data_IF_603109107262
#
_entry.id   IF_603109107262
#
_cell.length_a   1.000
_cell.length_b   1.000
_cell.length_c   1.000
_cell.angle_alpha   90.00
_cell.angle_beta   90.00
_cell.angle_gamma   90.00
#
_symmetry.space_group_name_H-M   'P 1'
#
loop_
_entity.id
_entity.type
_entity.pdbx_description
1 polymer ?
#
# COMPACT_ATOMS: atom_id res chain seq x y z
N UNK A 1 -11.34 -2.89 -4.85
CA UNK A 1 -10.23 -3.77 -4.45
C UNK A 1 -11.36 -5.22 -4.81
N UNK A 2 -12.39 -4.88 -5.26
CA UNK A 2 -13.10 -6.06 -5.81
C UNK A 2 -14.40 -6.35 -4.58
N UNK A 3 -14.94 -7.46 -5.09
CA UNK A 3 -16.03 -7.93 -4.09
C UNK A 3 -16.18 -9.84 -3.75
N UNK A 4 -16.05 -9.64 -2.07
CA UNK A 4 -15.81 -10.62 -1.52
C UNK A 4 -16.93 -11.26 -0.33
N UNK A 5 -17.15 -12.55 -0.04
CA UNK A 5 -18.20 -12.94 0.59
C UNK A 5 -17.48 -13.07 2.05
N UNK A 6 -18.32 -12.68 2.70
CA UNK A 6 -17.19 -12.33 4.52
C UNK A 6 -16.78 -13.67 5.44
N UNK A 7 -17.51 -14.58 4.47
CA UNK A 7 -17.82 -16.04 5.01
C UNK A 7 -16.00 -16.68 4.63
N UNK A 8 -15.28 -15.71 3.75
CA UNK A 8 -13.59 -16.37 3.37
C UNK A 8 -12.93 -15.51 4.33
N UNK A 9 -13.86 -14.97 5.60
CA UNK A 9 -12.90 -14.60 6.66
C UNK A 9 -13.53 -14.81 7.93
N UNK A 10 -12.66 -16.00 7.98
CA UNK A 10 -13.10 -16.62 9.42
C UNK A 10 -11.96 -16.71 10.30
N UNK A 11 -11.13 -16.84 10.05
CA UNK A 11 -10.10 -16.31 11.18
C UNK A 11 -9.23 -14.79 11.04
N UNK A 12 -8.88 -14.68 12.27
CA UNK A 12 -8.08 -13.52 12.43
C UNK A 12 -7.09 -13.76 11.27
N UNK A 13 -6.02 -12.74 10.43
CA UNK A 13 -5.49 -13.25 8.98
C UNK A 13 -5.98 -13.42 8.15
N UNK A 14 -6.91 -14.00 7.80
CA UNK A 14 -7.92 -14.45 6.25
C UNK A 14 -7.40 -13.29 5.36
N UNK A 15 -6.96 -13.57 3.80
CA UNK A 15 -6.76 -12.36 3.16
C UNK A 15 -7.80 -13.00 1.28
N UNK A 16 -7.89 -11.73 1.16
CA UNK A 16 -8.53 -11.66 -0.01
C UNK A 16 -7.09 -11.82 -1.13
N UNK A 17 -7.52 -12.50 -2.53
CA UNK A 17 -6.82 -12.24 -3.36
C UNK A 17 -5.99 -10.79 -3.35
N UNK A 18 -4.57 -10.96 -3.94
CA UNK A 18 -4.17 -9.71 -4.07
C UNK A 18 -4.79 -8.85 -5.33
N UNK A 19 -5.02 -7.76 -5.79
CA UNK A 19 -4.97 -6.70 -6.65
C UNK A 19 -3.77 -5.89 -6.61
N UNK A 20 -3.64 -5.95 -8.11
CA UNK A 20 -2.23 -4.97 -8.25
C UNK A 20 -2.36 -4.31 -8.74
N UNK A 21 -1.17 -2.75 -8.13
CA UNK A 21 -1.62 -1.33 -8.61
C UNK A 21 -0.24 -0.79 -8.80
N UNK A 22 0.09 -0.20 -10.35
CA UNK A 22 1.39 0.32 -10.10
C UNK A 22 1.59 2.39 -10.39
N UNK A 23 2.53 2.86 -9.86
CA UNK A 23 2.66 4.13 -9.64
C UNK A 23 3.49 4.09 -10.79
N UNK A 24 3.43 5.13 -11.83
CA UNK A 24 4.18 5.72 -12.44
C UNK A 24 4.82 6.80 -12.70
N UNK A 25 5.98 7.29 -12.10
CA UNK A 25 6.96 8.24 -11.83
C UNK A 25 7.28 8.59 -12.93
N UNK A 26 7.70 9.75 -13.50
CA UNK A 26 8.40 10.24 -14.60
C UNK A 26 8.92 11.72 -14.32
N UNK A 27 10.03 11.73 -15.13
CA UNK A 27 11.04 12.74 -15.11
C UNK A 27 11.79 13.02 -13.66
N UNK A 28 11.62 12.31 -12.84
CA UNK A 28 12.31 12.25 -11.95
C UNK A 28 13.85 12.77 -11.96
N UNK A 29 14.34 13.37 -11.19
CA UNK A 29 16.07 14.13 -11.56
C UNK A 29 16.93 12.83 -11.40
N UNK A 30 17.74 13.14 -12.82
CA UNK A 30 18.53 11.64 -13.06
C UNK A 30 20.37 11.99 -12.91
N UNK A 31 20.95 11.13 -12.50
CA UNK A 31 22.81 11.32 -12.21
C UNK A 31 23.29 12.67 -13.59
N UNK A 32 22.26 12.45 -14.71
CA UNK A 32 22.55 13.58 -15.46
C UNK A 32 22.18 14.82 -15.41
N UNK A 33 21.41 14.85 -14.58
CA UNK A 33 20.98 16.40 -14.16
C UNK A 33 22.22 17.01 -13.25
N UNK A 34 22.75 18.67 -13.88
CA UNK A 34 23.79 19.38 -13.35
C UNK A 34 23.58 19.27 -12.02
N UNK A 35 22.28 18.92 -11.11
CA UNK A 35 21.80 19.37 -9.55
C UNK A 35 22.78 17.95 -8.69
N UNK A 36 22.14 16.76 -9.23
CA UNK A 36 22.39 15.58 -8.66
C UNK A 36 23.76 14.33 -9.33
N UNK A 37 24.91 14.81 -8.91
CA UNK A 37 25.75 13.92 -9.24
C UNK A 37 26.14 12.64 -9.00
N UNK A 38 25.55 11.73 -7.81
CA UNK A 38 25.54 10.51 -7.50
C UNK A 38 24.33 10.07 -7.64
N UNK A 39 23.03 10.25 -8.59
CA UNK A 39 22.52 9.21 -8.66
C UNK A 39 21.16 10.00 -7.92
N UNK A 40 19.94 9.33 -8.32
CA UNK A 40 18.63 9.58 -7.53
C UNK A 40 18.12 8.72 -6.86
N UNK A 41 17.73 8.68 -5.34
CA UNK A 41 17.12 7.75 -4.63
C UNK A 41 16.02 8.05 -4.19
N UNK A 42 15.20 7.40 -4.03
CA UNK A 42 14.14 8.00 -3.54
C UNK A 42 13.10 6.86 -2.31
N UNK A 43 12.54 7.69 -1.17
CA UNK A 43 12.14 7.30 -0.03
C UNK A 43 10.45 6.23 -0.49
N UNK A 44 10.03 5.90 -0.88
CA UNK A 44 8.77 5.79 -1.00
C UNK A 44 7.81 5.43 0.29
N UNK A 45 7.32 5.77 0.79
CA UNK A 45 6.13 5.61 2.10
C UNK A 45 4.58 5.63 1.82
N UNK A 46 4.04 5.14 2.81
CA UNK A 46 2.34 4.88 2.28
C UNK A 46 2.12 5.31 3.85
N UNK A 47 1.04 6.13 3.84
CA UNK A 47 0.86 6.76 4.69
C UNK A 47 -1.33 6.74 5.00
N UNK A 48 -1.42 7.37 6.26
CA UNK A 48 -2.99 6.68 6.15
C UNK A 48 -3.76 6.63 7.83
N UNK A 49 -5.02 6.47 8.06
CA UNK A 49 -5.33 6.06 9.04
C UNK A 49 -4.97 4.58 9.35
N UNK A 50 -4.93 4.47 10.26
CA UNK A 50 -4.36 2.55 10.92
C UNK A 50 -5.69 2.30 11.39
N UNK A 51 -5.68 0.97 11.33
CA UNK A 51 -6.57 0.02 11.64
C UNK A 51 -6.26 -0.18 13.51
N UNK A 52 -7.15 -0.41 13.56
CA UNK A 52 -7.36 0.13 15.44
C UNK A 52 -6.72 -1.19 16.22
N UNK A 53 -6.81 -2.12 15.44
CA UNK A 53 -6.43 -4.09 15.69
C UNK A 53 -5.37 -3.60 15.54
N UNK A 54 -4.63 -3.38 14.11
CA UNK A 54 -3.36 -3.87 13.64
C UNK A 54 -2.68 -2.90 12.57
N UNK A 55 -2.39 -2.06 13.71
CA UNK A 55 -1.81 -0.41 13.03
C UNK A 55 -0.95 -0.24 11.78
N UNK A 56 -0.31 -1.51 11.02
CA UNK A 56 0.61 -2.01 10.10
C UNK A 56 -0.81 -2.02 8.85
N UNK A 57 -1.98 -2.17 9.39
CA UNK A 57 -3.50 -2.16 8.19
C UNK A 57 -3.38 -0.90 8.22
N UNK A 58 -4.40 -0.71 6.83
CA UNK A 58 -4.69 0.55 6.64
C UNK A 58 -6.62 0.40 6.97
N UNK A 59 -6.88 1.26 8.22
CA UNK A 59 -8.19 1.34 8.11
C UNK A 59 -9.15 1.43 6.82
N UNK A 60 -10.59 0.91 7.06
CA UNK A 60 -11.76 1.23 6.10
C UNK A 60 -12.19 2.66 6.65
N UNK A 61 -12.84 3.63 5.61
CA UNK A 61 -13.43 4.20 5.58
C UNK A 61 -14.79 4.28 6.31
N UNK A 62 -15.12 5.02 7.46
CA UNK A 62 -16.10 4.96 8.33
C UNK A 62 -17.45 5.20 7.61
N UNK A 63 -18.71 4.54 7.90
CA UNK A 63 -19.90 4.50 7.12
C UNK A 63 -21.32 3.78 7.77
N UNK A 64 -21.89 4.26 7.39
CA UNK A 64 -23.25 3.32 8.17
C UNK A 64 -23.33 1.78 7.49
N UNK A 65 -22.55 2.00 6.03
CA UNK A 65 -22.74 0.49 5.48
C UNK A 65 -21.43 -0.27 5.56
N UNK A 66 -20.40 0.95 6.06
CA UNK A 66 -18.84 -0.06 6.20
C UNK A 66 -19.22 -0.95 6.60
N UNK A 67 -18.12 -1.84 6.11
CA UNK A 67 -17.56 -3.77 6.44
C UNK A 67 -16.76 -3.43 7.76
N UNK A 68 -16.92 -4.28 8.55
CA UNK A 68 -15.60 -4.15 10.05
C UNK A 68 -14.95 -5.70 10.14
N UNK A 69 -14.08 -5.89 10.86
CA UNK A 69 -13.07 -7.21 11.17
C UNK A 69 -12.41 -7.00 9.94
N UNK A 70 -11.88 -6.05 8.93
CA UNK A 70 -11.08 -6.08 7.95
C UNK A 70 -10.09 -4.56 8.07
N UNK A 71 -8.98 -4.94 7.53
CA UNK A 71 -7.89 -3.77 7.16
C UNK A 71 -7.41 -4.16 5.71
N UNK A 72 -6.73 -3.10 4.52
CA UNK A 72 -6.00 -3.53 3.76
C UNK A 72 -4.45 -3.40 4.16
N UNK A 73 -4.09 -4.53 3.62
CA UNK A 73 -3.00 -4.77 3.79
C UNK A 73 -2.01 -4.46 2.05
N UNK A 74 -1.04 -3.71 2.60
CA UNK A 74 -0.11 -3.31 1.15
C UNK A 74 0.64 -4.16 0.98
N UNK A 75 1.68 -4.64 0.32
CA UNK A 75 2.69 -5.51 -0.52
C UNK A 75 3.66 -4.81 -1.34
N UNK A 76 4.43 -5.39 -1.11
CA UNK A 76 5.69 -5.58 -2.84
C UNK A 76 5.21 -6.27 -3.65
N UNK A 77 5.95 -6.31 -4.67
CA UNK A 77 5.77 -7.17 -5.93
C UNK A 77 6.14 -8.80 -5.21
N UNK A 78 6.86 -9.03 -4.65
CA UNK A 78 7.46 -10.07 -3.98
C UNK A 78 6.37 -10.57 -2.97
N UNK A 79 5.21 -10.06 -2.81
CA UNK A 79 4.56 -10.42 -1.54
C UNK A 79 4.89 -9.90 -0.12
N UNK A 80 5.56 -9.01 -0.08
CA UNK A 80 6.03 -8.78 1.01
C UNK A 80 5.65 -7.58 1.67
N UNK A 81 4.81 -8.05 2.90
CA UNK A 81 3.80 -6.63 3.71
C UNK A 81 4.92 -5.60 3.86
N UNK A 82 4.13 -4.36 3.07
CA UNK A 82 4.78 -3.17 3.57
C UNK A 82 3.50 -2.39 4.56
N UNK A 83 4.03 -1.96 5.65
CA UNK A 83 3.48 -1.55 6.84
C UNK A 83 3.19 -0.12 6.96
N UNK A 84 1.91 0.76 6.88
CA UNK A 84 1.86 2.22 6.50
C UNK A 84 2.04 2.88 7.69
N UNK A 85 2.57 3.68 7.59
CA UNK A 85 3.19 4.84 8.68
C UNK A 85 4.39 4.48 9.02
N UNK A 86 5.34 2.93 8.72
CA UNK A 86 6.49 2.64 8.49
C UNK A 86 7.67 3.86 8.46
N UNK A 87 8.62 3.81 9.01
CA UNK A 87 10.13 4.16 8.56
C UNK A 87 10.52 4.19 7.23
N UNK A 88 10.13 2.58 6.96
CA UNK A 88 10.64 1.77 5.92
C UNK A 88 9.86 1.41 4.56
N UNK A 89 9.49 2.35 4.02
CA UNK A 89 8.83 2.02 2.88
C UNK A 89 9.30 1.92 1.71
N UNK A 90 9.32 0.93 0.42
CA UNK A 90 9.74 0.64 -0.56
C UNK A 90 11.43 1.58 -1.21
N UNK A 91 12.13 0.40 -1.28
CA UNK A 91 13.74 1.55 -1.01
C UNK A 91 14.74 1.81 -2.67
N UNK A 92 13.87 0.53 -3.27
CA UNK A 92 14.64 0.20 -4.92
C UNK A 92 13.65 1.28 -5.70
N UNK A 93 13.93 2.32 -6.15
CA UNK A 93 13.42 3.08 -7.30
C UNK A 93 14.46 3.21 -8.17
N UNK A 94 14.48 2.01 -9.20
CA UNK A 94 15.26 1.68 -10.33
C UNK A 94 14.88 3.07 -11.30
N UNK A 95 15.20 4.41 -11.45
CA UNK A 95 15.10 4.94 -12.80
C UNK A 95 15.65 4.93 -14.03
N UNK A 96 15.06 4.50 -14.95
CA UNK A 96 15.13 4.89 -16.43
C UNK A 96 16.42 6.03 -16.47
N UNK A 97 16.37 5.96 -17.94
CA UNK A 97 17.92 7.37 -18.43
C UNK A 97 16.53 8.79 -18.62
N UNK A 98 15.33 8.69 -18.86
CA UNK A 98 14.26 9.93 -19.20
C UNK A 98 14.04 9.85 -17.26
N UNK A 99 14.35 9.48 -15.80
CA UNK A 99 14.12 9.49 -14.74
C UNK A 99 12.60 9.06 -14.54
N UNK A 100 12.37 8.46 -15.66
CA UNK A 100 10.71 7.34 -15.50
C UNK A 100 11.12 6.26 -14.27
N UNK A 101 10.03 5.35 -13.59
CA UNK A 101 10.22 4.02 -13.29
C UNK A 101 9.04 3.91 -12.86
N UNK A 102 8.59 2.22 -12.52
CA UNK A 102 7.09 1.97 -12.72
C UNK A 102 7.25 1.16 -11.36
N UNK A 103 6.86 2.05 -10.31
CA UNK A 103 6.03 0.95 -8.83
C UNK A 103 5.11 0.53 -8.58
N UNK A 104 5.54 -0.98 -8.67
CA UNK A 104 4.46 -2.31 -8.61
C UNK A 104 4.38 -2.67 -7.62
N UNK A 105 3.27 -2.64 -6.59
CA UNK A 105 2.99 -2.90 -4.97
C UNK A 105 0.98 -3.82 -5.73
N UNK A 106 0.74 -4.06 -4.68
CA UNK A 106 -0.17 -4.95 -4.43
C UNK A 106 -0.76 -5.05 -3.17
N UNK A 107 -2.62 -4.86 -2.65
CA UNK A 107 -3.16 -4.66 -1.94
C UNK A 107 -4.01 -5.93 -2.00
N UNK A 108 -4.52 -6.20 -0.82
CA UNK A 108 -5.40 -7.47 -0.38
C UNK A 108 -6.02 -7.10 1.29
N UNK A 109 -7.68 -7.49 1.20
CA UNK A 109 -8.22 -6.93 2.44
C UNK A 109 -7.12 -7.88 3.19
N UNK A 110 -7.36 -8.08 4.24
CA UNK A 110 -6.86 -9.08 5.93
C UNK A 110 -7.83 -8.65 7.15
N UNK A 111 -8.26 -10.00 7.67
CA UNK A 111 -8.87 -9.81 8.27
C UNK A 111 -8.30 -9.62 9.84
N UNK A 112 -8.91 -8.68 10.89
CA UNK A 112 -7.76 -8.51 12.36
C UNK A 112 -9.11 -9.00 13.18
N UNK A 113 -10.17 -9.23 12.78
CA UNK A 113 -11.22 -10.17 13.86
C UNK A 113 -11.77 -11.33 13.18
N UNK A 114 -12.40 -12.72 13.52
CA UNK A 114 -12.71 -13.79 13.46
C UNK A 114 -14.48 -13.46 12.91
N UNK A 115 -15.11 -12.17 13.27
CA UNK A 115 -16.44 -11.89 12.85
C UNK A 115 -16.35 -10.66 11.68
N UNK A 116 -16.06 -11.04 10.51
CA UNK A 116 -16.15 -9.88 9.81
C UNK A 116 -17.37 -9.64 9.02
N UNK A 117 -17.79 -8.49 9.39
CA UNK A 117 -19.00 -7.33 9.00
C UNK A 117 -19.08 -7.74 7.65
N UNK A 118 -20.35 -7.82 6.61
CA UNK A 118 -19.91 -7.58 5.32
C UNK A 118 -20.30 -5.78 5.05
N UNK A 119 -19.83 -4.88 4.60
CA UNK A 119 -20.30 -3.97 4.16
C UNK A 119 -19.36 -3.17 2.74
N UNK A 120 -19.40 -2.06 3.00
CA UNK A 120 -18.01 -1.24 1.81
C UNK A 120 -17.36 -0.95 2.56
N UNK A 121 -15.84 -1.45 1.30
CA UNK A 121 -14.35 -1.43 2.33
C UNK A 121 -13.80 -0.51 1.51
N UNK A 122 -14.12 0.60 1.28
CA UNK A 122 -12.92 1.56 0.88
C UNK A 122 -12.18 2.13 2.14
N UNK A 123 -11.33 3.07 1.28
CA UNK A 123 -10.26 3.81 2.27
C UNK A 123 -9.24 4.61 1.47
N UNK A 124 -8.83 4.84 2.30
CA UNK A 124 -7.92 6.25 1.68
C UNK A 124 -6.08 6.20 2.15
N UNK A 125 -5.79 5.97 1.17
CA UNK A 125 -4.11 5.83 1.12
C UNK A 125 -3.13 7.23 0.69
N UNK A 126 -2.22 7.49 1.26
CA UNK A 126 -1.46 8.20 0.54
C UNK A 126 -0.56 7.49 -0.03
N UNK A 127 0.70 8.26 -0.55
CA UNK A 127 1.65 8.16 -1.08
C UNK A 127 2.65 9.27 -1.29
N UNK A 128 3.68 8.79 -0.39
CA UNK A 128 4.73 9.98 -0.05
C UNK A 128 5.72 9.18 -0.44
N UNK A 129 6.87 10.14 -1.66
CA UNK A 129 8.44 10.18 -2.18
C UNK A 129 8.67 11.28 -1.89
N UNK A 130 10.27 10.80 -1.31
CA UNK A 130 11.16 11.44 -1.15
C UNK A 130 12.48 11.19 -2.32
N UNK A 131 12.63 12.55 -2.65
CA UNK A 131 13.93 12.50 -3.22
C UNK A 131 15.09 12.87 -2.38
N UNK A 132 16.26 11.91 -2.36
CA UNK A 132 17.30 12.32 -2.10
C UNK A 132 18.65 12.23 -2.91
#
# INVERSE_FOLDING_TARGET
MGTYDANEFLNVGDVSPSQTFTINVQGCPTAKSTVYSSGVSANVRFTGDADAINSALLRLSAGADSATGLGIEILDNNDVAIAINGESGFRDLVLNENGDANLTFKLRYKSTQENVHAGQANALLYFDIDYQ
#
